data_IF_072981650468
#
_entry.id   IF_072981650468
#
_cell.length_a   1.000
_cell.length_b   1.000
_cell.length_c   1.000
_cell.angle_alpha   90.00
_cell.angle_beta   90.00
_cell.angle_gamma   90.00
#
_symmetry.space_group_name_H-M   'P 1'
#
loop_
_entity.id
_entity.type
_entity.pdbx_description
1 polymer ?
#
# COMPACT_ATOMS: atom_id res chain seq x y z
N UNK A 1 59.68 -76.39 -77.51
CA UNK A 1 58.88 -74.36 -77.05
C UNK A 1 57.82 -74.18 -76.36
N UNK A 2 57.12 -75.23 -76.20
CA UNK A 2 55.94 -74.96 -75.19
C UNK A 2 55.82 -74.56 -73.84
N UNK A 3 57.14 -75.09 -73.09
CA UNK A 3 56.46 -74.70 -71.55
C UNK A 3 57.20 -73.48 -71.00
N UNK A 4 58.11 -72.50 -71.87
CA UNK A 4 58.14 -71.02 -71.15
C UNK A 4 57.66 -70.24 -71.36
N UNK A 5 56.14 -70.31 -71.74
CA UNK A 5 55.50 -69.69 -71.77
C UNK A 5 54.10 -69.12 -70.72
N UNK A 6 54.32 -70.12 -70.02
CA UNK A 6 53.48 -70.98 -68.72
C UNK A 6 54.39 -69.99 -67.70
N UNK A 7 55.69 -70.13 -67.57
CA UNK A 7 56.55 -69.70 -66.18
C UNK A 7 56.50 -68.55 -66.20
N UNK A 8 56.51 -67.46 -67.47
CA UNK A 8 56.12 -66.05 -67.58
C UNK A 8 55.18 -65.95 -66.86
N UNK A 9 53.97 -66.65 -67.43
CA UNK A 9 52.31 -65.80 -66.65
C UNK A 9 52.35 -65.87 -65.44
N UNK A 10 53.38 -67.06 -64.57
CA UNK A 10 53.00 -67.54 -63.71
C UNK A 10 53.78 -65.90 -62.63
N UNK A 11 54.99 -65.60 -63.43
CA UNK A 11 55.97 -64.92 -62.73
C UNK A 11 54.80 -63.28 -62.70
N UNK A 12 54.41 -62.64 -63.42
CA UNK A 12 53.79 -61.96 -63.70
C UNK A 12 52.24 -61.84 -62.93
N UNK A 13 51.65 -63.01 -62.82
CA UNK A 13 50.69 -63.21 -61.38
C UNK A 13 51.01 -63.10 -59.93
N UNK A 14 52.02 -63.49 -59.49
CA UNK A 14 52.86 -63.12 -58.55
C UNK A 14 53.36 -62.11 -58.37
N UNK A 15 53.88 -61.08 -59.57
CA UNK A 15 54.46 -59.58 -59.10
C UNK A 15 53.21 -58.99 -59.07
N UNK A 16 52.20 -59.15 -60.18
CA UNK A 16 50.61 -58.06 -59.63
C UNK A 16 50.34 -58.32 -58.07
N UNK A 17 50.44 -59.85 -58.20
CA UNK A 17 49.47 -60.00 -56.46
C UNK A 17 50.59 -58.98 -55.42
N UNK A 18 51.54 -59.46 -55.83
CA UNK A 18 52.76 -58.68 -54.81
C UNK A 18 52.21 -56.69 -54.96
N UNK A 19 52.20 -56.27 -56.07
CA UNK A 19 52.20 -54.76 -55.98
C UNK A 19 50.69 -54.61 -55.94
N UNK A 20 49.76 -55.19 -56.12
CA UNK A 20 48.42 -55.43 -55.50
C UNK A 20 48.60 -55.01 -54.24
N UNK A 21 49.18 -55.86 -53.49
CA UNK A 21 49.11 -56.14 -51.83
C UNK A 21 50.15 -54.80 -51.23
N UNK A 22 51.18 -54.58 -51.82
CA UNK A 22 52.19 -53.46 -51.59
C UNK A 22 51.35 -51.68 -52.00
N UNK A 23 50.09 -51.40 -53.06
CA UNK A 23 49.16 -50.60 -52.82
C UNK A 23 48.53 -50.62 -51.95
N UNK A 24 47.90 -51.63 -51.67
CA UNK A 24 46.86 -51.80 -50.07
C UNK A 24 46.89 -51.44 -49.46
N UNK A 25 48.41 -51.67 -48.80
CA UNK A 25 49.03 -51.61 -47.24
C UNK A 25 49.60 -49.87 -47.17
N UNK A 26 49.77 -49.20 -48.33
CA UNK A 26 50.17 -48.40 -47.98
C UNK A 26 49.04 -47.41 -48.48
N UNK A 27 47.63 -47.76 -48.56
CA UNK A 27 46.71 -46.63 -48.37
C UNK A 27 45.74 -47.10 -47.35
N UNK A 28 45.91 -48.04 -46.70
CA UNK A 28 45.11 -48.08 -45.51
C UNK A 28 45.90 -47.73 -44.10
N UNK A 29 47.35 -47.60 -44.26
CA UNK A 29 48.21 -46.71 -42.99
C UNK A 29 47.61 -45.04 -43.11
N UNK A 30 47.61 -44.67 -44.54
CA UNK A 30 48.12 -43.29 -44.43
C UNK A 30 46.05 -42.89 -44.43
N UNK A 31 45.27 -43.27 -44.43
CA UNK A 31 43.57 -43.38 -43.94
C UNK A 31 43.77 -43.55 -42.87
N UNK A 32 44.30 -44.26 -41.62
CA UNK A 32 44.16 -45.10 -40.61
C UNK A 32 44.72 -43.52 -39.58
N UNK A 33 45.98 -43.24 -39.96
CA UNK A 33 46.21 -41.58 -39.32
C UNK A 33 46.05 -40.79 -39.94
N UNK A 34 45.20 -40.51 -40.85
CA UNK A 34 44.34 -39.31 -40.97
C UNK A 34 43.15 -39.67 -40.31
N UNK A 35 42.41 -40.54 -40.43
CA UNK A 35 40.99 -40.69 -39.70
C UNK A 35 41.45 -40.46 -37.93
N UNK A 36 42.19 -41.02 -37.59
CA UNK A 36 42.95 -40.56 -36.12
C UNK A 36 43.30 -39.36 -35.44
N UNK A 37 43.56 -38.44 -36.61
CA UNK A 37 44.09 -37.20 -36.42
C UNK A 37 42.32 -36.14 -36.38
N UNK A 38 41.67 -36.76 -37.32
CA UNK A 38 40.14 -35.99 -37.33
C UNK A 38 39.59 -36.24 -36.36
N UNK A 39 39.68 -37.54 -35.53
CA UNK A 39 38.78 -38.32 -34.81
C UNK A 39 39.27 -37.08 -33.32
N UNK A 40 40.70 -37.25 -33.31
CA UNK A 40 41.51 -35.92 -32.23
C UNK A 40 40.80 -34.85 -32.14
N UNK A 41 40.76 -34.29 -33.17
CA UNK A 41 40.34 -32.69 -33.86
C UNK A 41 38.85 -32.87 -33.19
N UNK A 42 38.51 -33.27 -33.42
CA UNK A 42 36.41 -33.43 -33.03
C UNK A 42 36.30 -33.45 -31.87
N UNK A 43 37.04 -34.52 -30.83
CA UNK A 43 37.09 -34.87 -29.58
C UNK A 43 37.78 -33.58 -28.67
N UNK A 44 38.85 -32.70 -29.61
CA UNK A 44 39.45 -31.15 -29.01
C UNK A 44 37.70 -30.31 -29.09
N UNK A 45 37.32 -30.26 -30.38
CA UNK A 45 36.15 -29.73 -30.55
C UNK A 45 35.09 -30.02 -29.40
N UNK A 46 34.80 -31.05 -29.02
CA UNK A 46 33.56 -31.30 -28.18
C UNK A 46 33.92 -31.08 -27.19
N UNK A 47 35.49 -31.23 -26.20
CA UNK A 47 35.98 -30.82 -24.99
C UNK A 47 35.60 -29.06 -24.54
N UNK A 48 35.85 -28.54 -25.98
CA UNK A 48 36.05 -27.29 -25.53
C UNK A 48 34.91 -26.56 -26.42
N UNK A 49 33.57 -26.72 -26.64
CA UNK A 49 32.14 -26.55 -26.43
C UNK A 49 31.64 -27.43 -25.38
N UNK A 50 32.15 -28.47 -24.88
CA UNK A 50 31.77 -28.72 -23.29
C UNK A 50 32.05 -27.43 -22.24
N UNK A 51 33.37 -27.23 -22.41
CA UNK A 51 34.05 -26.29 -21.73
C UNK A 51 33.34 -24.53 -21.50
N UNK A 52 32.67 -24.17 -23.23
CA UNK A 52 32.06 -22.74 -23.02
C UNK A 52 30.66 -23.51 -22.65
N UNK A 53 30.46 -24.49 -23.01
CA UNK A 53 28.47 -24.92 -22.52
C UNK A 53 28.93 -24.69 -20.97
N UNK A 54 29.76 -25.40 -20.21
CA UNK A 54 30.00 -25.20 -18.44
C UNK A 54 29.74 -23.67 -18.15
N UNK A 55 30.85 -22.74 -18.66
CA UNK A 55 30.52 -21.32 -18.64
C UNK A 55 29.86 -20.36 -18.88
N UNK A 56 29.04 -20.73 -20.06
CA UNK A 56 27.54 -19.88 -20.29
C UNK A 56 26.54 -20.92 -19.25
N UNK A 57 26.65 -22.18 -18.94
CA UNK A 57 25.73 -22.29 -17.60
C UNK A 57 26.15 -21.64 -16.46
N UNK A 58 27.26 -21.24 -16.01
CA UNK A 58 28.00 -20.49 -14.85
C UNK A 58 27.07 -18.78 -14.98
N UNK A 59 27.92 -18.53 -16.13
CA UNK A 59 26.76 -17.46 -16.37
C UNK A 59 25.59 -16.74 -16.24
N UNK A 60 24.83 -18.02 -16.58
CA UNK A 60 23.47 -17.80 -17.20
C UNK A 60 22.59 -17.95 -15.52
N UNK A 61 23.36 -18.68 -14.55
CA UNK A 61 23.23 -18.76 -13.03
C UNK A 61 23.33 -18.02 -12.38
N UNK A 62 24.67 -16.84 -12.84
CA UNK A 62 25.06 -15.61 -11.75
C UNK A 62 24.03 -14.93 -12.69
N UNK A 63 23.73 -14.37 -13.65
CA UNK A 63 22.55 -13.70 -14.16
C UNK A 63 21.20 -13.85 -13.53
N UNK A 64 20.45 -15.37 -13.22
CA UNK A 64 19.46 -15.45 -12.09
C UNK A 64 19.73 -15.12 -10.90
N UNK A 65 20.67 -15.03 -10.53
CA UNK A 65 20.86 -14.84 -9.15
C UNK A 65 20.92 -13.35 -9.49
N UNK A 66 21.27 -12.51 -9.59
CA UNK A 66 21.37 -10.86 -9.97
C UNK A 66 20.23 -10.52 -10.09
N UNK A 67 19.23 -11.33 -11.08
CA UNK A 67 17.62 -10.88 -11.40
C UNK A 67 16.78 -10.88 -9.95
N UNK A 68 17.03 -12.32 -9.82
CA UNK A 68 16.07 -12.80 -8.17
C UNK A 68 16.64 -11.57 -6.97
N UNK A 69 17.80 -11.24 -6.92
CA UNK A 69 17.97 -10.28 -5.92
C UNK A 69 17.37 -8.91 -6.82
N UNK A 70 17.67 -8.45 -7.67
CA UNK A 70 17.12 -7.05 -8.47
C UNK A 70 15.42 -7.14 -7.86
N UNK A 71 14.75 -8.17 -8.59
CA UNK A 71 13.03 -8.76 -8.15
C UNK A 71 12.93 -8.54 -6.57
N UNK A 72 13.75 -8.95 -6.01
CA UNK A 72 13.37 -8.91 -4.27
C UNK A 72 14.01 -7.23 -3.91
N UNK A 73 14.85 -6.67 -4.26
CA UNK A 73 14.63 -5.48 -4.14
C UNK A 73 13.50 -4.18 -4.57
N UNK A 74 12.89 -4.67 -5.80
CA UNK A 74 11.94 -3.93 -6.51
C UNK A 74 10.60 -4.38 -5.27
N UNK A 75 10.62 -5.42 -5.53
CA UNK A 75 9.88 -5.62 -4.34
C UNK A 75 8.95 -5.18 -2.96
N UNK A 76 10.39 -5.00 -2.47
CA UNK A 76 10.78 -4.05 -0.83
C UNK A 76 10.41 -2.82 -0.81
N UNK A 77 10.92 -1.92 -1.92
CA UNK A 77 10.66 -0.80 -2.83
C UNK A 77 9.16 -0.85 -2.51
N UNK A 78 8.46 -1.49 -3.43
CA UNK A 78 6.98 -1.88 -3.38
C UNK A 78 6.09 -1.21 -2.63
N UNK A 79 6.62 -2.26 -1.47
CA UNK A 79 6.54 -1.94 0.00
C UNK A 79 6.56 -1.45 0.81
N UNK A 80 8.01 -0.89 0.54
CA UNK A 80 7.83 0.53 1.62
C UNK A 80 7.20 1.86 0.98
N UNK A 81 7.10 1.68 -0.33
CA UNK A 81 5.93 2.74 -1.36
C UNK A 81 4.51 2.81 -0.78
N UNK A 82 4.05 1.66 -0.76
CA UNK A 82 2.56 1.37 -0.19
C UNK A 82 2.39 1.83 1.09
N UNK A 83 3.35 1.35 2.08
CA UNK A 83 3.43 1.79 3.72
C UNK A 83 3.05 3.32 3.62
N UNK A 84 3.99 4.23 3.20
CA UNK A 84 4.19 5.89 2.67
C UNK A 84 2.74 6.12 2.31
N UNK A 85 2.19 5.36 1.43
CA UNK A 85 1.09 6.38 0.66
C UNK A 85 -0.15 5.71 1.91
N UNK A 86 0.07 4.59 2.54
CA UNK A 86 -0.77 4.55 3.68
C UNK A 86 -0.73 5.64 4.30
N UNK A 87 0.63 6.04 4.97
CA UNK A 87 0.93 6.79 6.07
C UNK A 87 0.28 8.47 5.66
N UNK A 88 0.01 8.92 4.52
CA UNK A 88 -0.12 10.30 3.62
C UNK A 88 -1.82 10.20 4.03
N UNK A 89 -2.38 8.56 3.54
CA UNK A 89 -3.98 9.01 3.73
C UNK A 89 -4.01 9.18 5.08
N UNK A 90 -3.53 8.57 6.16
CA UNK A 90 -3.60 8.75 7.55
C UNK A 90 -3.50 9.78 7.79
N UNK A 91 -2.83 10.35 7.43
CA UNK A 91 -2.36 12.17 7.82
C UNK A 91 -3.32 13.34 7.11
N UNK A 92 -3.81 12.78 5.50
CA UNK A 92 -4.68 13.45 5.26
C UNK A 92 -6.22 12.94 5.76
N UNK A 93 -6.64 12.04 6.22
CA UNK A 93 -7.79 11.83 7.30
C UNK A 93 -7.52 12.48 8.49
N UNK A 94 -6.38 12.36 8.86
CA UNK A 94 -6.18 13.18 10.13
C UNK A 94 -6.58 14.92 10.06
N UNK A 95 -5.78 14.88 9.21
CA UNK A 95 -5.75 16.89 8.70
C UNK A 95 -7.12 16.80 8.29
N UNK A 96 -8.37 16.35 7.87
CA UNK A 96 -9.59 16.54 7.74
C UNK A 96 -9.56 16.92 5.88
N UNK A 97 -8.47 16.60 5.43
CA UNK A 97 -8.38 16.77 3.80
C UNK A 97 -8.94 15.34 3.09
N UNK A 98 -8.96 14.47 3.49
CA UNK A 98 -10.05 13.13 2.93
C UNK A 98 -11.32 13.03 3.86
N UNK A 99 -12.50 12.54 3.26
CA UNK A 99 -13.39 12.34 3.82
C UNK A 99 -13.50 10.76 4.10
N UNK A 100 -14.22 10.45 5.64
CA UNK A 100 -13.93 9.47 6.42
C UNK A 100 -15.31 8.56 6.23
N UNK A 101 -15.75 7.36 5.78
CA UNK A 101 -16.55 6.32 5.47
C UNK A 101 -16.37 5.20 6.65
N UNK A 102 -17.14 4.78 7.36
CA UNK A 102 -16.60 3.48 8.33
C UNK A 102 -17.59 3.36 9.73
N UNK A 103 -18.10 2.47 10.43
CA UNK A 103 -18.57 1.76 12.00
C UNK A 103 -18.13 3.64 12.25
N UNK A 104 -19.64 3.71 13.11
CA UNK A 104 -18.97 5.07 14.04
C UNK A 104 -20.53 5.03 14.95
N UNK A 105 -20.39 6.37 15.81
CA UNK A 105 -21.54 6.72 16.78
C UNK A 105 -22.29 8.04 15.93
N UNK A 106 -23.41 8.29 16.23
CA UNK A 106 -23.90 9.56 15.76
C UNK A 106 -24.71 10.35 17.36
N UNK A 107 -24.57 10.86 18.25
CA UNK A 107 -25.22 11.56 19.22
C UNK A 107 -25.48 12.71 19.24
N UNK A 108 -27.15 12.74 19.53
CA UNK A 108 -27.69 13.99 19.57
C UNK A 108 -28.66 14.57 20.59
N UNK A 109 -27.75 15.64 21.25
CA UNK A 109 -27.72 16.82 22.08
C UNK A 109 -28.88 17.47 21.90
N UNK A 110 -29.84 17.13 22.66
CA UNK A 110 -31.05 17.89 22.05
C UNK A 110 -31.42 19.04 23.76
N UNK A 111 -31.49 20.49 23.22
CA UNK A 111 -31.67 21.18 24.36
C UNK A 111 -33.47 21.25 24.67
N UNK A 112 -33.88 21.46 26.13
CA UNK A 112 -35.12 21.59 26.04
C UNK A 112 -35.34 22.76 25.76
N UNK A 113 -36.78 22.71 25.16
CA UNK A 113 -37.55 24.44 24.32
C UNK A 113 -37.88 24.89 26.21
N UNK A 114 -37.21 26.06 26.02
CA UNK A 114 -37.44 27.13 27.28
C UNK A 114 -38.29 28.04 26.57
N UNK A 115 -39.40 28.92 27.11
CA UNK A 115 -39.86 30.36 26.74
C UNK A 115 -39.22 30.96 27.03
N UNK A 116 -38.88 31.87 26.11
CA UNK A 116 -38.04 32.90 25.55
C UNK A 116 -38.70 33.94 26.69
N UNK A 117 -37.72 34.35 27.67
CA UNK A 117 -38.13 35.58 28.72
C UNK A 117 -36.91 36.52 28.21
N UNK A 118 -37.52 38.15 28.04
CA UNK A 118 -36.48 38.82 27.21
C UNK A 118 -34.90 39.29 28.61
N UNK A 119 -34.61 38.88 27.72
CA UNK A 119 -32.78 38.62 28.59
C UNK A 119 -32.03 37.49 29.18
N UNK A 120 -33.14 36.52 29.09
CA UNK A 120 -32.66 34.89 29.36
C UNK A 120 -32.43 34.37 27.73
N UNK A 121 -31.18 33.65 27.41
CA UNK A 121 -30.67 32.43 26.27
C UNK A 121 -31.60 31.25 26.61
N UNK A 122 -32.01 30.96 25.46
CA UNK A 122 -32.77 29.61 25.60
C UNK A 122 -31.55 28.21 25.38
N UNK A 123 -30.88 28.55 24.98
CA UNK A 123 -29.19 27.52 24.40
C UNK A 123 -27.95 27.80 25.35
N UNK A 124 -28.47 26.48 26.26
CA UNK A 124 -26.41 26.17 27.62
C UNK A 124 -25.43 26.02 26.35
N UNK A 125 -25.76 25.51 25.41
CA UNK A 125 -24.12 25.20 25.03
C UNK A 125 -23.86 25.70 23.82
N UNK A 126 -24.72 27.21 23.62
CA UNK A 126 -24.42 27.90 22.65
C UNK A 126 -23.49 28.80 23.77
N UNK A 127 -24.01 29.25 24.96
CA UNK A 127 -23.20 30.21 25.53
C UNK A 127 -22.01 29.34 26.92
N UNK A 128 -22.08 28.01 26.61
CA UNK A 128 -20.81 27.15 27.02
C UNK A 128 -20.30 26.19 26.25
N UNK A 129 -19.97 26.80 25.16
CA UNK A 129 -19.04 26.09 23.95
C UNK A 129 -18.11 25.05 24.19
N UNK A 130 -17.54 25.18 25.82
CA UNK A 130 -16.49 24.66 26.33
C UNK A 130 -16.69 23.20 27.04
N UNK A 131 -18.05 22.93 26.89
CA UNK A 131 -18.74 21.24 27.37
C UNK A 131 -18.78 20.53 26.06
N UNK A 132 -18.63 21.30 24.78
CA UNK A 132 -18.49 20.77 23.59
C UNK A 132 -17.41 20.27 23.52
N UNK A 133 -16.18 20.92 23.96
CA UNK A 133 -14.86 20.77 23.11
C UNK A 133 -14.38 19.52 24.60
N UNK A 134 -15.06 20.42 25.44
CA UNK A 134 -14.51 19.11 26.61
C UNK A 134 -15.29 17.81 26.35
N UNK A 135 -16.56 17.55 25.67
CA UNK A 135 -17.08 16.37 25.16
C UNK A 135 -16.01 15.78 24.23
N UNK A 136 -15.61 16.74 22.94
CA UNK A 136 -15.09 16.45 21.84
C UNK A 136 -14.12 15.57 22.60
N UNK A 137 -12.95 16.05 23.41
CA UNK A 137 -11.37 15.88 23.78
C UNK A 137 -12.17 14.58 25.17
N UNK A 138 -12.88 14.19 25.64
CA UNK A 138 -12.99 13.06 25.82
C UNK A 138 -13.14 12.02 24.91
N UNK A 139 -14.04 11.79 23.79
CA UNK A 139 -14.51 11.59 22.31
C UNK A 139 -12.86 11.07 21.84
N UNK A 140 -12.09 11.93 21.52
CA UNK A 140 -10.96 11.66 21.00
C UNK A 140 -9.36 10.70 22.01
N UNK A 141 -10.09 10.31 23.18
CA UNK A 141 -9.08 9.58 23.83
C UNK A 141 -10.12 8.08 23.58
N UNK A 142 -10.95 8.21 22.11
CA UNK A 142 -11.47 6.08 21.81
C UNK A 142 -11.20 6.01 20.94
N UNK A 143 -9.41 6.69 20.44
CA UNK A 143 -9.28 6.47 18.97
C UNK A 143 -10.23 6.42 17.96
N UNK A 144 -10.79 7.56 17.93
CA UNK A 144 -11.78 7.92 16.76
C UNK A 144 -11.06 8.39 15.89
N UNK A 145 -11.32 8.03 14.37
CA UNK A 145 -11.03 8.56 13.18
C UNK A 145 -10.73 9.98 12.55
N UNK A 146 -12.16 10.82 13.19
CA UNK A 146 -12.69 11.78 12.97
C UNK A 146 -13.95 11.97 13.89
N UNK A 147 -14.28 13.47 13.60
CA UNK A 147 -15.47 13.99 14.09
C UNK A 147 -15.91 15.18 13.05
N UNK A 148 -17.07 14.96 13.23
CA UNK A 148 -18.10 16.57 12.66
C UNK A 148 -19.32 16.91 13.63
N UNK A 149 -19.39 18.28 13.86
CA UNK A 149 -20.59 18.93 14.12
C UNK A 149 -21.00 19.36 13.54
N UNK A 150 -22.80 18.84 13.44
CA UNK A 150 -23.69 19.53 12.74
C UNK A 150 -23.37 18.75 10.78
N UNK A 151 -22.74 18.10 10.69
CA UNK A 151 -21.75 17.73 9.73
C UNK A 151 -20.94 18.27 9.01
N UNK A 152 -20.36 19.23 9.56
CA UNK A 152 -19.23 20.25 9.35
C UNK A 152 -17.87 19.43 10.17
N UNK A 153 -16.58 19.11 9.40
CA UNK A 153 -15.69 18.22 10.16
C UNK A 153 -14.62 19.18 11.00
N UNK A 154 -14.98 18.60 12.06
CA UNK A 154 -14.08 19.10 13.49
C UNK A 154 -12.74 18.70 13.27
N UNK A 155 -11.65 19.29 13.65
CA UNK A 155 -10.30 19.13 13.65
C UNK A 155 -9.67 19.68 14.54
N UNK A 156 -8.61 19.54 15.10
CA UNK A 156 -7.45 20.45 16.04
C UNK A 156 -6.99 21.84 15.21
N UNK A 157 -7.72 22.23 14.31
CA UNK A 157 -7.70 23.64 13.86
C UNK A 157 -9.02 24.21 13.51
N UNK A 158 -9.61 23.89 14.07
CA UNK A 158 -11.13 24.17 13.93
C UNK A 158 -11.53 25.13 15.15
N UNK A 159 -12.21 26.30 15.17
CA UNK A 159 -12.65 26.70 16.33
C UNK A 159 -14.05 26.88 16.36
N UNK A 160 -14.46 26.53 18.02
CA UNK A 160 -15.84 26.58 18.08
C UNK A 160 -16.04 27.60 18.97
N UNK A 161 -17.41 28.80 18.65
CA UNK A 161 -17.35 29.73 19.58
C UNK A 161 -19.27 29.91 19.38
N UNK A 162 -19.40 30.94 20.80
CA UNK A 162 -20.84 31.09 20.91
C UNK A 162 -21.04 32.87 19.78
N UNK A 163 -22.03 32.83 19.07
CA UNK A 163 -22.61 33.99 18.62
C UNK A 163 -24.14 34.19 18.76
N UNK A 164 -24.86 34.70 19.98
CA UNK A 164 -26.21 35.22 20.18
C UNK A 164 -26.37 33.80 20.34
N UNK A 165 -27.43 33.56 19.84
CA UNK A 165 -28.32 32.29 19.58
C UNK A 165 -28.07 30.93 18.75
N UNK A 166 -26.48 31.43 18.37
CA UNK A 166 -26.07 30.36 17.14
C UNK A 166 -24.74 29.90 18.10
N UNK A 167 -23.83 29.09 17.61
CA UNK A 167 -22.45 28.39 17.09
C UNK A 167 -21.56 28.77 15.90
N UNK A 168 -20.23 29.06 16.29
CA UNK A 168 -19.93 29.32 15.19
C UNK A 168 -18.85 28.55 14.84
N UNK A 169 -18.69 26.84 14.20
CA UNK A 169 -17.72 25.95 13.22
C UNK A 169 -16.79 27.05 12.54
N UNK A 170 -15.82 27.59 12.48
CA UNK A 170 -15.00 28.17 11.59
C UNK A 170 -15.37 29.17 11.47
N UNK A 171 -16.10 29.31 9.70
CA UNK A 171 -16.82 30.18 9.09
C UNK A 171 -18.35 29.92 9.03
N UNK A 172 -18.60 28.55 9.48
CA UNK A 172 -20.28 28.00 9.74
C UNK A 172 -20.52 28.28 10.51
N UNK A 173 -21.89 29.05 10.19
CA UNK A 173 -23.42 29.07 11.63
C UNK A 173 -23.81 27.93 11.66
N UNK A 174 -23.73 27.61 12.80
CA UNK A 174 -24.83 26.41 13.56
C UNK A 174 -25.92 27.04 14.07
N UNK A 175 -27.25 27.16 13.18
CA UNK A 175 -28.16 27.56 13.88
C UNK A 175 -29.40 26.38 13.56
N UNK A 176 -30.47 26.47 14.10
CA UNK A 176 -31.79 26.26 13.31
C UNK A 176 -32.08 26.51 12.46
N UNK A 177 -32.81 26.00 11.41
CA UNK A 177 -33.44 26.69 10.20
C UNK A 177 -34.20 27.75 10.25
N UNK A 178 -34.69 27.89 11.69
CA UNK A 178 -36.18 28.93 11.68
C UNK A 178 -35.68 29.78 12.61
N UNK A 179 -34.29 30.01 12.82
CA UNK A 179 -33.54 31.14 13.45
C UNK A 179 -33.69 31.32 14.90
N UNK A 180 -34.56 30.27 15.48
CA UNK A 180 -34.97 30.16 17.00
C UNK A 180 -33.82 29.87 17.97
N UNK A 181 -32.72 29.68 17.25
CA UNK A 181 -31.65 29.09 18.08
C UNK A 181 -31.09 28.33 18.30
N UNK A 182 -29.95 27.67 18.23
CA UNK A 182 -29.57 26.11 18.55
C UNK A 182 -30.12 25.28 19.74
N UNK A 183 -31.40 24.48 18.86
CA UNK A 183 -32.22 23.63 19.90
C UNK A 183 -31.38 22.17 19.78
N UNK A 184 -30.28 21.44 18.74
CA UNK A 184 -29.84 20.12 18.68
C UNK A 184 -28.30 20.49 18.39
N UNK A 185 -27.39 19.83 18.88
CA UNK A 185 -25.96 19.42 18.81
C UNK A 185 -25.73 17.70 17.88
N UNK A 186 -25.45 17.95 17.06
CA UNK A 186 -25.39 16.27 16.28
C UNK A 186 -23.53 16.11 16.15
N UNK A 187 -22.93 15.20 17.21
CA UNK A 187 -22.07 14.74 17.03
C UNK A 187 -21.63 13.53 16.44
N UNK A 188 -20.58 13.68 15.11
CA UNK A 188 -20.82 12.51 13.92
C UNK A 188 -19.39 11.32 14.17
N UNK A 189 -19.45 10.70 14.58
CA UNK A 189 -17.44 10.15 14.78
C UNK A 189 -17.55 8.81 14.49
N UNK A 190 -16.48 8.27 13.82
CA UNK A 190 -16.65 7.50 13.39
C UNK A 190 -15.08 6.63 13.90
N UNK A 191 -15.36 5.41 14.52
CA UNK A 191 -14.42 4.29 15.65
C UNK A 191 -15.43 3.89 15.87
N UNK A 192 -14.98 2.53 17.01
CA UNK A 192 -15.84 1.63 18.15
C UNK A 192 -16.85 2.50 18.97
N UNK A 193 -18.04 2.44 18.50
CA UNK A 193 -19.06 3.20 19.61
C UNK A 193 -18.86 2.58 20.71
N UNK A 194 -18.60 1.33 20.89
CA UNK A 194 -18.61 0.62 22.32
C UNK A 194 -16.95 1.68 23.41
N UNK A 195 -16.37 1.64 22.37
CA UNK A 195 -14.89 2.31 23.44
C UNK A 195 -15.22 4.09 23.66
N UNK A 196 -15.54 4.76 22.27
CA UNK A 196 -16.49 5.31 22.19
C UNK A 196 -17.85 6.34 23.93
N UNK A 197 -18.62 5.09 23.88
CA UNK A 197 -19.32 5.27 25.00
C UNK A 197 -18.68 5.06 26.15
N UNK A 198 -18.07 3.82 26.58
CA UNK A 198 -17.10 3.84 27.58
C UNK A 198 -16.25 5.04 28.07
N UNK A 199 -15.92 6.00 27.17
CA UNK A 199 -15.37 7.08 27.38
C UNK A 199 -15.78 8.28 27.78
N UNK A 200 -17.13 8.30 27.36
CA UNK A 200 -17.93 9.41 27.95
C UNK A 200 -19.19 9.29 28.63
N UNK A 201 -19.83 7.97 28.54
CA UNK A 201 -20.86 7.71 29.38
C UNK A 201 -20.66 6.88 30.56
N UNK A 202 -20.01 7.50 31.54
CA UNK A 202 -19.52 7.49 33.09
C UNK A 202 -20.25 8.98 33.93
N UNK A 203 -20.65 8.43 35.35
CA UNK A 203 -20.31 9.28 36.13
C UNK A 203 -19.62 10.43 36.56
N UNK A 204 -19.62 11.54 35.94
CA UNK A 204 -18.56 12.70 36.33
C UNK A 204 -17.74 13.11 34.59
N UNK A 205 -17.74 12.35 33.50
CA UNK A 205 -18.21 12.64 32.15
C UNK A 205 -18.65 14.02 32.14
N UNK A 206 -18.23 14.47 31.03
CA UNK A 206 -18.93 15.66 30.18
C UNK A 206 -20.18 15.22 29.92
N UNK A 207 -20.03 14.22 29.33
CA UNK A 207 -21.70 14.22 28.97
C UNK A 207 -22.99 13.26 29.88
N UNK A 208 -22.45 12.87 30.85
CA UNK A 208 -22.77 12.71 31.77
C UNK A 208 -23.45 14.04 32.59
N UNK A 209 -22.75 15.09 32.65
CA UNK A 209 -23.11 16.53 33.26
C UNK A 209 -24.35 16.83 32.59
N UNK A 210 -23.82 16.82 31.43
CA UNK A 210 -24.89 17.43 30.41
C UNK A 210 -26.53 16.65 30.75
N UNK A 211 -26.74 15.37 30.59
CA UNK A 211 -27.86 14.72 31.04
C UNK A 211 -28.12 14.89 32.37
N UNK A 212 -27.13 14.54 33.21
CA UNK A 212 -27.83 14.77 34.77
C UNK A 212 -27.77 15.96 35.25
N UNK A 213 -27.31 16.47 35.32
CA UNK A 213 -27.38 17.99 35.97
C UNK A 213 -27.40 19.04 35.38
N UNK A 214 -27.41 19.07 33.71
CA UNK A 214 -28.37 20.06 32.68
C UNK A 214 -29.50 19.63 32.44
N UNK A 215 -30.02 18.14 32.29
CA UNK A 215 -31.08 17.88 31.56
C UNK A 215 -31.40 17.56 30.64
N UNK A 216 -30.01 18.07 29.62
CA UNK A 216 -30.07 17.65 27.91
C UNK A 216 -30.60 16.09 27.64
N UNK A 217 -31.73 16.11 26.66
CA UNK A 217 -31.97 14.97 26.16
C UNK A 217 -30.53 14.81 25.17
N UNK A 218 -29.96 13.59 25.41
CA UNK A 218 -29.28 12.43 24.65
C UNK A 218 -29.76 11.58 24.04
N UNK A 219 -29.35 11.33 22.70
CA UNK A 219 -29.63 10.00 21.84
C UNK A 219 -28.81 9.73 21.14
N UNK A 220 -27.98 8.21 21.23
CA UNK A 220 -26.86 7.48 21.06
C UNK A 220 -27.45 6.80 19.68
N UNK A 221 -27.14 6.54 18.79
CA UNK A 221 -26.80 5.66 17.65
C UNK A 221 -25.66 4.92 17.03
N UNK A 222 -26.02 3.90 16.84
CA UNK A 222 -24.45 3.80 16.17
C UNK A 222 -24.52 3.01 15.04
N UNK A 223 -23.59 2.90 13.52
CA UNK A 223 -23.78 2.03 12.61
C UNK A 223 -22.97 3.00 11.73
N UNK A 224 -22.83 2.90 10.06
CA UNK A 224 -22.32 4.17 9.32
C UNK A 224 -22.51 4.91 9.12
N UNK A 225 -21.22 5.55 9.33
CA UNK A 225 -21.24 6.87 9.29
C UNK A 225 -20.12 7.87 8.38
N UNK A 226 -20.35 8.57 7.94
CA UNK A 226 -20.14 9.71 6.85
C UNK A 226 -19.18 10.54 7.13
N UNK A 227 -17.91 11.04 7.12
CA UNK A 227 -17.75 12.78 7.88
C UNK A 227 -16.70 12.95 6.51
N UNK A 228 -17.43 14.51 6.14
CA UNK A 228 -16.67 15.22 4.79
C UNK A 228 -15.15 15.19 5.19
N UNK A 229 -14.66 15.72 4.18
CA UNK A 229 -13.49 16.60 4.30
C UNK A 229 -13.89 17.82 4.76
N UNK A 230 -12.92 18.97 5.02
CA UNK A 230 -12.37 20.19 6.04
C UNK A 230 -12.65 20.91 4.43
N UNK A 231 -13.66 22.52 4.59
CA UNK A 231 -14.02 23.35 3.21
C UNK A 231 -12.85 23.78 2.86
N UNK A 232 -12.03 24.39 4.14
CA UNK A 232 -10.81 25.01 3.47
C UNK A 232 -9.88 25.00 4.81
N UNK A 233 -8.39 24.69 4.22
CA UNK A 233 -7.37 24.42 5.85
C UNK A 233 -6.85 25.96 6.14
N UNK A 234 -6.75 26.46 7.33
CA UNK A 234 -6.14 27.57 6.88
C UNK A 234 -4.57 27.79 6.07
N UNK A 235 -4.50 28.49 5.22
CA UNK A 235 -3.39 28.76 4.04
C UNK A 235 -2.22 29.47 4.88
N UNK A 236 -0.84 28.36 5.27
CA UNK A 236 0.62 29.25 6.05
C UNK A 236 0.79 29.91 5.58
N UNK A 237 0.70 31.58 5.89
CA UNK A 237 1.27 32.21 4.94
C UNK A 237 2.73 32.86 5.28
N UNK A 238 3.38 31.34 6.27
CA UNK A 238 5.16 31.92 6.50
C UNK A 238 5.77 30.47 6.76
N UNK A 239 5.01 29.33 6.30
CA UNK A 239 5.91 28.17 6.22
C UNK A 239 6.10 27.72 4.62
N UNK A 240 7.31 27.70 4.54
CA UNK A 240 7.15 26.82 3.31
C UNK A 240 7.67 25.32 3.18
N UNK A 241 7.56 24.83 2.12
CA UNK A 241 7.74 23.11 2.25
C UNK A 241 9.21 23.01 2.41
N UNK A 242 9.62 21.94 3.63
CA UNK A 242 10.75 21.53 3.93
C UNK A 242 10.91 20.94 2.36
N UNK A 243 12.38 21.66 1.45
CA UNK A 243 13.06 20.86 0.59
C UNK A 243 14.00 19.91 0.96
#
# INVERSE_FOLDING_TARGET
MKNKKWEIFFVALVLTALLVQGWTNRTAENTETAAELEAQQLEKQIADLQEQLDQLDQEVAMIDQEVEKEKSRISRIDSEREGLLDQIEAEEKAAGLKAIDGEGLTIKIIEPERPYVQGETTAFLVYNPEYILSLISEINQADVEGIAINGIRYTNYSSLRGNQDCLILDQNLLCDLDGSGLTTIILTMVGSAEEIMDRIDFQGSTLGYLRDSIGLTIISESGPVYLPNVDRLPEPEFLEALE
#
